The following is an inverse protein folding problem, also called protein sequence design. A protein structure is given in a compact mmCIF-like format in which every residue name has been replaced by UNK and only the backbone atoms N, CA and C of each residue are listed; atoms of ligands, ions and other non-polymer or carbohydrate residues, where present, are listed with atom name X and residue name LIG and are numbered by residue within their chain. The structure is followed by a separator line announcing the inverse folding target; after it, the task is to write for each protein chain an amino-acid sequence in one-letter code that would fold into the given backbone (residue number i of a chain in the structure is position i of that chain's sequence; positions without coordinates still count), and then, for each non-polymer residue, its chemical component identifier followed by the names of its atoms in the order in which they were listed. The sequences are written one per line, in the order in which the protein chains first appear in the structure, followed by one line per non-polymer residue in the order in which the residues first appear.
data_IF_642456548326
#
_entry.id   IF_642456548326
#
_cell.length_a   1.000
_cell.length_b   1.000
_cell.length_c   1.000
_cell.angle_alpha   90.00
_cell.angle_beta   90.00
_cell.angle_gamma   90.00
#
_symmetry.space_group_name_H-M   'P 1'
#
loop_
_entity.id
_entity.type
_entity.pdbx_description
1 polymer ?
#
# COMPACT_ATOMS: atom_id res chain seq x y z
N UNK A 1 15.48 1.25 8.92
CA UNK A 1 16.41 1.80 7.45
C UNK A 1 15.58 2.54 6.49
N UNK A 2 16.02 3.38 6.13
CA UNK A 2 15.53 3.88 5.16
C UNK A 2 15.06 2.95 3.77
N UNK A 3 13.63 2.69 3.16
CA UNK A 3 14.20 2.06 1.81
C UNK A 3 15.20 2.88 0.54
N UNK A 4 15.95 1.43 0.23
CA UNK A 4 16.91 2.25 -0.91
C UNK A 4 16.03 2.78 -2.35
N UNK A 5 14.80 2.52 -2.49
CA UNK A 5 14.17 3.39 -3.33
C UNK A 5 13.56 4.58 -2.58
N UNK A 6 13.39 5.13 -1.87
CA UNK A 6 13.56 6.46 -1.17
C UNK A 6 14.09 7.67 -2.41
N UNK A 7 14.97 7.22 -2.65
CA UNK A 7 15.91 8.25 -3.87
C UNK A 7 16.12 7.50 -5.21
N UNK A 8 15.37 7.15 -5.66
CA UNK A 8 15.07 6.66 -7.32
C UNK A 8 14.32 7.36 -7.79
N UNK A 9 14.25 8.65 -7.82
CA UNK A 9 13.58 9.50 -8.48
C UNK A 9 14.50 10.61 -9.69
N UNK A 10 15.62 10.00 -9.90
CA UNK A 10 16.81 10.82 -11.13
C UNK A 10 16.68 9.58 -11.91
N UNK A 11 16.75 8.28 -12.47
CA UNK A 11 17.34 7.96 -13.61
C UNK A 11 16.09 7.50 -14.60
N UNK A 12 16.00 7.29 -15.79
CA UNK A 12 15.18 6.97 -16.57
C UNK A 12 14.84 5.15 -16.30
N UNK A 13 13.62 4.43 -16.10
CA UNK A 13 13.16 3.04 -15.82
C UNK A 13 13.81 2.34 -16.74
N UNK A 14 14.69 0.85 -16.36
CA UNK A 14 14.24 -0.15 -17.38
C UNK A 14 13.40 -0.04 -18.31
N UNK A 15 13.70 -0.82 -19.68
CA UNK A 15 12.75 -1.05 -20.85
C UNK A 15 11.59 -1.97 -19.42
N UNK A 16 12.38 -2.65 -19.61
CA UNK A 16 11.59 -4.31 -18.18
C UNK A 16 10.41 -3.59 -17.82
N UNK A 17 10.61 -2.60 -16.69
CA UNK A 17 10.05 -1.98 -15.86
C UNK A 17 8.89 -1.23 -16.03
N UNK A 18 9.36 -0.71 -17.42
CA UNK A 18 8.20 -0.16 -18.08
C UNK A 18 7.17 -1.14 -18.62
N UNK A 19 7.92 -2.09 -18.94
CA UNK A 19 6.75 -3.12 -19.54
C UNK A 19 6.18 -4.36 -18.29
N UNK A 20 6.73 -4.36 -17.34
CA UNK A 20 6.34 -4.89 -15.97
C UNK A 20 4.96 -3.72 -15.17
N UNK A 21 5.23 -2.30 -15.20
CA UNK A 21 4.77 -1.78 -14.81
C UNK A 21 3.22 -1.69 -15.66
N UNK A 22 3.03 -2.12 -16.83
CA UNK A 22 2.30 -1.75 -18.13
C UNK A 22 1.23 -2.80 -17.78
N UNK A 23 2.09 -4.36 -18.14
CA UNK A 23 0.98 -5.51 -17.62
C UNK A 23 0.36 -5.52 -16.12
N UNK A 24 1.31 -5.15 -14.86
CA UNK A 24 0.50 -5.07 -13.93
C UNK A 24 -0.81 -4.45 -13.76
N UNK A 25 -0.58 -3.11 -14.62
CA UNK A 25 -2.03 -2.12 -14.65
C UNK A 25 -3.13 -2.26 -15.38
N UNK A 26 -2.91 -3.57 -16.36
CA UNK A 26 -3.69 -3.98 -17.31
C UNK A 26 -4.00 -5.43 -16.30
N UNK A 27 -3.49 -6.14 -15.65
CA UNK A 27 -4.04 -7.48 -15.14
C UNK A 27 -4.41 -7.34 -13.44
N UNK A 28 -3.90 -6.57 -12.89
CA UNK A 28 -4.59 -6.05 -11.25
C UNK A 28 -5.65 -6.03 -11.48
N UNK A 29 -6.76 -6.68 -10.37
CA UNK A 29 -8.92 -6.05 -10.18
C UNK A 29 -8.80 -4.98 -9.64
N UNK A 30 -7.52 -4.12 -9.56
CA UNK A 30 -7.91 -3.30 -8.64
C UNK A 30 -6.98 -1.97 -9.30
N UNK A 31 -7.81 -0.39 -8.83
CA UNK A 31 -7.26 1.16 -9.73
C UNK A 31 -6.00 0.56 -9.27
N UNK A 32 -5.20 1.22 -10.31
CA UNK A 32 -4.12 1.39 -10.20
C UNK A 32 -2.93 2.80 -10.47
N UNK A 33 -2.12 3.13 -10.79
CA UNK A 33 -1.73 4.85 -11.21
C UNK A 33 0.19 4.67 -10.49
N UNK A 34 0.51 5.50 -11.45
CA UNK A 34 1.98 6.03 -11.51
C UNK A 34 2.65 5.39 -12.20
N UNK A 35 4.05 6.37 -12.83
CA UNK A 35 4.99 5.34 -13.62
C UNK A 35 6.07 4.91 -13.12
N UNK A 36 6.86 5.55 -12.54
CA UNK A 36 7.94 5.05 -11.39
C UNK A 36 7.74 4.23 -10.43
N UNK A 37 6.53 4.73 -10.05
CA UNK A 37 6.05 3.42 -8.65
C UNK A 37 3.98 3.26 -8.79
N UNK A 38 3.84 1.97 -8.95
CA UNK A 38 2.66 1.70 -9.23
C UNK A 38 2.17 1.44 -7.68
N UNK A 39 0.83 2.53 -7.95
CA UNK A 39 0.38 2.37 -6.35
C UNK A 39 -0.95 2.22 -7.07
N UNK A 40 -1.79 0.92 -5.68
CA UNK A 40 -2.54 -0.40 -6.31
C UNK A 40 -3.78 -0.11 -5.16
N UNK A 41 -4.91 0.03 -5.53
CA UNK A 41 -6.36 -0.14 -4.39
C UNK A 41 -6.73 1.52 -4.43
N UNK A 42 -7.92 1.29 -4.28
CA UNK A 42 -8.32 2.36 -3.02
C UNK A 42 -9.64 2.10 -2.31
N UNK A 43 -8.77 1.95 -1.04
CA UNK A 43 -8.17 2.67 -0.65
C UNK A 43 -6.68 1.43 -1.26
N UNK A 44 -5.40 2.36 -0.67
CA UNK A 44 -4.19 1.79 -0.83
C UNK A 44 -3.69 0.70 -0.67
N UNK A 45 -3.16 -0.18 -1.02
CA UNK A 45 -3.09 -1.69 -0.59
C UNK A 45 -1.78 -1.91 -0.52
N UNK A 46 -1.22 -1.84 -2.42
CA UNK A 46 0.09 -1.98 -2.13
C UNK A 46 0.75 -0.77 -3.67
N UNK A 47 1.89 -1.33 -3.15
CA UNK A 47 3.13 0.19 -3.87
C UNK A 47 4.06 -0.76 -4.54
N UNK A 48 4.43 -0.79 -5.86
CA UNK A 48 5.46 -1.26 -6.36
C UNK A 48 6.39 -0.21 -7.05
N UNK A 49 7.77 -0.13 -6.51
CA UNK A 49 9.00 0.71 -6.14
C UNK A 49 9.47 -0.07 -7.51
N UNK A 50 9.78 0.48 -9.25
CA UNK A 50 10.89 -0.09 -10.06
C UNK A 50 12.22 0.79 -9.90
N UNK A 51 13.29 -0.31 -9.45
CA UNK A 51 14.77 0.42 -9.87
C UNK A 51 15.69 -0.27 -10.94
N UNK A 52 16.62 -0.16 -11.29
CA UNK A 52 17.08 -0.16 -12.10
C UNK A 52 17.38 -2.08 -12.36
N UNK A 53 17.62 -2.64 -11.25
CA UNK A 53 17.72 -4.32 -11.01
C UNK A 53 17.04 -5.08 -10.72
N UNK A 54 15.63 -4.21 -9.74
CA UNK A 54 14.70 -4.85 -8.92
C UNK A 54 13.38 -4.47 -8.49
N UNK A 55 12.49 -4.66 -8.60
CA UNK A 55 10.94 -3.91 -7.85
C UNK A 55 10.79 -4.85 -6.92
N UNK A 56 10.79 -3.59 -5.62
CA UNK A 56 9.98 -3.47 -4.41
C UNK A 56 8.36 -3.70 -4.71
N UNK A 57 7.66 -4.66 -3.48
CA UNK A 57 6.39 -4.52 -3.39
C UNK A 57 7.03 -4.06 -1.74
N UNK A 58 5.73 -2.99 -1.57
CA UNK A 58 5.71 -2.64 -0.60
C UNK A 58 4.16 -2.19 0.14
N UNK A 59 3.47 -2.18 1.22
CA UNK A 59 2.70 -2.01 1.59
C UNK A 59 2.58 -0.65 2.72
N UNK A 60 0.90 0.10 2.38
CA UNK A 60 0.97 1.12 3.11
C UNK A 60 0.69 0.86 5.01
N UNK A 61 0.99 1.35 5.69
CA UNK A 61 1.61 1.72 7.19
C UNK A 61 1.29 3.14 7.45
N UNK A 62 0.15 3.01 8.43
CA UNK A 62 -0.43 4.40 9.16
C UNK A 62 0.78 4.45 10.65
N UNK A 63 1.37 5.49 10.46
CA UNK A 63 2.30 5.48 12.15
C UNK A 63 1.68 7.03 12.71
N UNK A 64 1.10 6.57 14.27
CA UNK A 64 0.95 7.69 14.63
C UNK A 64 2.42 8.55 15.15
N UNK A 65 2.48 9.54 14.89
CA UNK A 65 3.47 10.43 15.60
C UNK A 65 2.95 10.92 16.93
N UNK A 66 1.46 11.25 16.98
CA UNK A 66 0.65 11.96 18.11
C UNK A 66 -0.67 11.40 17.80
N UNK A 67 -1.19 11.67 18.86
CA UNK A 67 -2.57 11.42 18.74
C UNK A 67 -3.98 11.65 17.47
N UNK A 68 -3.44 13.07 17.14
CA UNK A 68 -4.04 13.78 15.66
C UNK A 68 -2.79 14.31 14.84
N UNK A 69 -1.65 13.23 14.86
CA UNK A 69 -0.76 13.38 13.71
C UNK A 69 -0.22 11.97 13.01
N UNK A 70 -1.08 11.49 12.40
CA UNK A 70 -0.91 10.37 11.17
C UNK A 70 0.01 10.25 10.36
N UNK A 71 1.15 9.11 9.89
CA UNK A 71 2.14 9.29 9.03
C UNK A 71 1.76 8.07 8.46
N UNK A 72 1.87 8.42 7.10
CA UNK A 72 2.19 7.52 5.74
C UNK A 72 3.79 6.94 5.61
N UNK A 73 3.67 5.47 5.95
CA UNK A 73 4.83 4.70 5.20
C UNK A 73 4.70 3.63 4.65
N UNK A 74 5.57 3.23 3.48
CA UNK A 74 5.35 1.94 3.00
C UNK A 74 6.67 1.31 3.92
N UNK A 75 6.13 0.21 4.20
CA UNK A 75 6.61 -1.30 4.87
C UNK A 75 7.14 -1.79 3.69
N UNK A 76 8.16 -2.45 3.32
CA UNK A 76 9.01 -3.16 2.19
C UNK A 76 8.22 -4.70 2.78
N UNK A 77 7.88 -5.39 1.68
CA UNK A 77 7.57 -6.86 1.92
C UNK A 77 8.23 -7.85 1.13
N UNK A 78 8.77 -7.50 -0.41
CA UNK A 78 9.71 -8.55 -0.58
C UNK A 78 10.26 -7.05 -2.00
N UNK A 79 11.56 -7.93 -2.46
CA UNK A 79 12.36 -7.42 -3.83
C UNK A 79 12.10 -8.53 -4.36
N UNK A 80 12.10 -8.47 -5.78
CA UNK A 80 11.99 -9.30 -6.96
C UNK A 80 12.96 -8.34 -7.97
N UNK A 81 14.15 -9.34 -8.19
CA UNK A 81 15.29 -9.13 -9.62
C UNK A 81 14.85 -8.25 -10.57
N UNK A 82 14.53 -7.95 -11.36
CA UNK A 82 14.09 -7.28 -12.67
C UNK A 82 14.69 -8.57 -13.77
N UNK A 83 14.47 -9.51 -13.90
CA UNK A 83 14.70 -10.66 -14.94
C UNK A 83 13.03 -10.70 -15.65
N UNK A 84 12.57 -10.70 -16.64
CA UNK A 84 11.47 -11.48 -17.47
C UNK A 84 11.02 -12.39 -16.63
N UNK A 85 11.56 -13.86 -16.87
CA UNK A 85 11.44 -14.99 -15.89
C UNK A 85 10.68 -14.56 -14.43
N UNK A 86 10.81 -14.04 -14.07
CA UNK A 86 10.39 -13.26 -12.31
C UNK A 86 9.01 -12.25 -12.24
N UNK A 87 8.51 -11.97 -13.49
CA UNK A 87 6.72 -11.23 -13.66
C UNK A 87 6.21 -12.01 -13.05
N UNK A 88 5.63 -13.70 -13.02
CA UNK A 88 4.88 -14.14 -11.97
C UNK A 88 4.92 -13.98 -10.53
N UNK A 89 6.65 -14.37 -9.89
CA UNK A 89 6.96 -13.90 -8.94
C UNK A 89 5.99 -12.55 -7.95
N UNK A 90 6.53 -11.53 -8.97
CA UNK A 90 5.91 -9.85 -8.59
C UNK A 90 4.85 -10.02 -8.65
N UNK A 91 4.16 -10.66 -9.92
CA UNK A 91 2.43 -10.16 -10.16
C UNK A 91 1.86 -11.50 -8.37
N UNK A 92 2.08 -12.27 -8.21
CA UNK A 92 1.89 -12.72 -7.47
C UNK A 92 2.13 -12.37 -5.83
N UNK A 93 3.32 -11.52 -5.73
CA UNK A 93 3.57 -11.12 -4.61
C UNK A 93 2.44 -9.45 -4.23
N UNK A 94 2.20 -9.02 -5.51
CA UNK A 94 1.39 -8.32 -5.39
C UNK A 94 -0.02 -8.38 -5.11
N UNK A 95 -0.55 -9.04 -5.81
CA UNK A 95 -2.18 -9.78 -5.31
C UNK A 95 -1.98 -10.59 -3.87
N UNK A 96 -1.01 -11.11 -3.46
CA UNK A 96 -0.90 -11.44 -2.24
C UNK A 96 -0.99 -10.40 -1.30
N UNK A 97 -0.17 -9.52 -1.35
CA UNK A 97 -0.09 -8.36 -0.28
C UNK A 97 -1.45 -8.01 -0.41
N UNK A 98 -2.04 -7.46 -1.68
CA UNK A 98 -3.62 -6.63 -1.47
C UNK A 98 -4.22 -7.46 -0.96
N UNK A 99 -4.10 -9.01 -1.35
CA UNK A 99 -5.43 -9.14 -0.36
C UNK A 99 -5.32 -9.63 1.08
N UNK A 100 -3.96 -9.86 1.72
CA UNK A 100 -3.23 -9.62 2.97
C UNK A 100 -3.83 -8.46 3.63
N UNK A 101 -4.03 -7.67 2.72
CA UNK A 101 -3.96 -6.27 3.50
C UNK A 101 -5.51 -5.76 3.41
N UNK A 102 -5.93 -6.20 2.26
CA UNK A 102 -7.74 -6.13 2.24
C UNK A 102 -8.40 -7.06 3.53
N UNK A 103 -8.28 -8.23 3.49
CA UNK A 103 -8.75 -8.82 4.90
C UNK A 103 -8.19 -8.10 5.93
N UNK A 104 -7.67 -8.10 6.18
CA UNK A 104 -7.01 -6.85 7.33
C UNK A 104 -8.04 -5.88 8.13
N UNK A 105 -8.43 -5.18 6.96
CA UNK A 105 -9.48 -4.25 7.27
C UNK A 105 -10.39 -4.21 8.26
N UNK A 106 -11.03 -3.72 9.00
CA UNK A 106 -12.13 -4.22 10.07
C UNK A 106 -12.97 -2.84 10.28
N UNK A 107 -14.27 -2.70 10.20
CA UNK A 107 -15.27 -2.06 10.24
C UNK A 107 -15.33 -1.13 12.13
N UNK A 108 -15.39 0.02 11.95
CA UNK A 108 -15.30 0.92 12.83
C UNK A 108 -17.01 0.59 13.53
N UNK A 109 -17.17 0.09 14.77
CA UNK A 109 -18.23 -0.33 15.81
C UNK A 109 -19.63 1.48 15.72
N UNK A 110 -18.64 2.31 15.65
CA UNK A 110 -19.22 3.81 15.61
C UNK A 110 -19.90 4.25 14.20
N UNK A 111 -19.40 3.95 13.16
CA UNK A 111 -19.78 4.53 11.72
C UNK A 111 -19.45 3.70 10.63
N UNK A 112 -19.22 2.22 11.01
CA UNK A 112 -19.64 1.66 9.84
C UNK A 112 -18.75 1.38 8.29
N UNK A 113 -17.77 2.46 8.57
CA UNK A 113 -16.56 2.56 8.12
C UNK A 113 -15.02 1.30 7.77
N UNK A 114 -14.93 0.40 6.78
CA UNK A 114 -14.29 -0.21 6.84
C UNK A 114 -12.94 0.42 6.61
N UNK A 115 -11.81 0.29 7.78
CA UNK A 115 -10.35 1.24 8.06
C UNK A 115 -10.09 0.05 7.84
N UNK A 116 -8.22 0.15 7.94
CA UNK A 116 -7.14 -0.32 7.67
C UNK A 116 -7.04 -0.22 9.78
N UNK A 117 -6.69 -1.33 10.39
CA UNK A 117 -6.50 -2.03 11.36
C UNK A 117 -5.56 -0.62 12.05
N UNK A 118 -5.02 -0.17 11.52
CA UNK A 118 -3.67 1.74 11.98
C UNK A 118 -4.74 2.42 12.69
N UNK A 119 -5.64 2.58 11.62
CA UNK A 119 -6.52 3.61 11.71
C UNK A 119 -7.59 3.20 13.16
N UNK A 120 -7.46 2.23 12.96
CA UNK A 120 -8.44 1.80 14.24
C UNK A 120 -8.01 1.70 16.11
N UNK A 121 -8.54 1.93 16.27
CA UNK A 121 -8.29 1.68 18.22
C UNK A 121 -9.48 0.96 18.77
N UNK A 122 -9.29 1.01 20.24
CA UNK A 122 -10.44 -0.13 20.75
C UNK A 122 -11.28 1.41 21.62
N UNK A 123 -12.18 1.26 21.74
CA UNK A 123 -13.27 1.83 22.32
C UNK A 123 -14.13 0.43 23.23
N UNK A 124 -14.34 0.43 24.16
CA UNK A 124 -15.13 -0.63 25.26
C UNK A 124 -14.71 -1.98 24.55
N UNK A 125 -13.11 -2.30 24.15
CA UNK A 125 -13.06 -3.40 23.46
C UNK A 125 -13.79 -3.85 21.62
N UNK A 126 -14.27 -2.35 21.67
CA UNK A 126 -14.44 -2.89 20.16
C UNK A 126 -13.98 -1.79 19.02
N UNK A 127 -13.77 -2.31 17.80
CA UNK A 127 -13.08 -1.48 17.09
C UNK A 127 -13.88 -0.25 16.89
N UNK A 128 -13.00 1.00 17.01
CA UNK A 128 -13.75 2.18 16.57
C UNK A 128 -12.08 2.66 15.81
N UNK A 129 -12.98 4.30 14.60
CA UNK A 129 -11.67 4.96 14.02
C UNK A 129 -11.44 6.22 14.95
N UNK A 130 -10.44 6.38 14.78
CA UNK A 130 -10.00 7.68 15.24
C UNK A 130 -10.66 8.49 15.55
N UNK A 131 -11.14 9.37 14.08
CA UNK A 131 -12.25 10.32 13.95
C UNK A 131 -13.69 9.70 15.07
N UNK A 132 -13.81 8.69 15.15
CA UNK A 132 -14.99 8.64 16.20
C UNK A 132 -14.69 9.07 17.56
N UNK A 133 -13.22 8.40 17.62
CA UNK A 133 -12.71 8.77 19.32
C UNK A 133 -12.24 10.15 19.18
N UNK A 134 -11.88 10.72 18.45
CA UNK A 134 -11.64 12.58 18.81
C UNK A 134 -13.13 13.03 18.85
N UNK A 135 -14.44 12.68 18.77
CA UNK A 135 -15.43 13.28 18.63
C UNK A 135 -15.97 14.47 17.82
N UNK A 136 -14.80 14.07 16.13
CA UNK A 136 -15.35 15.01 15.22
C UNK A 136 -16.52 14.29 14.38
N UNK A 137 -18.13 14.64 15.03
CA UNK A 137 -19.11 14.64 14.19
C UNK A 137 -18.79 14.41 12.94
N UNK A 138 -19.21 13.34 12.17
CA UNK A 138 -19.15 12.78 10.86
C UNK A 138 -20.51 13.77 10.55
N UNK A 139 -21.02 14.83 10.18
CA UNK A 139 -21.89 15.29 9.38
C UNK A 139 -22.30 14.62 8.32
N UNK A 140 -23.64 13.60 8.23
CA UNK A 140 -23.97 13.22 7.00
C UNK A 140 -24.55 14.02 6.18
#
# INVERSE_FOLDING_TARGET
MPSPFSDLRVAPLPELALVWNQRLRRQLPWPSHGEQSLFVGDPLLVMVSFGPEQAEVSQPLVEWVSPATPRLRMRPVGEIPLYERHYDHLQQLVEKTAWQRLRAFRECSRCGRRLAPELLASLAGQPACRDCLIGRRILF
#
